data_IF_757288674873
#
_entry.id   IF_757288674873
#
_cell.length_a   1.000
_cell.length_b   1.000
_cell.length_c   1.000
_cell.angle_alpha   90.00
_cell.angle_beta   90.00
_cell.angle_gamma   90.00
#
_symmetry.space_group_name_H-M   'P 1'
#
loop_
_entity.id
_entity.type
_entity.pdbx_description
1 polymer ?
#
# COMPACT_ATOMS: atom_id res chain seq x y z
N UNK A 1 -62.81 35.88 30.41
CA UNK A 1 -63.48 34.46 31.26
C UNK A 1 -62.07 33.79 31.30
N UNK A 2 -61.49 34.02 32.20
CA UNK A 2 -61.53 33.65 33.79
C UNK A 2 -59.90 32.30 33.51
N UNK A 3 -58.91 32.94 33.98
CA UNK A 3 -58.06 32.59 35.50
C UNK A 3 -58.49 31.18 36.43
N UNK A 4 -57.71 30.64 36.84
CA UNK A 4 -56.36 30.79 37.76
C UNK A 4 -55.85 29.09 38.42
N UNK A 5 -54.37 29.25 37.73
CA UNK A 5 -53.48 29.39 39.41
C UNK A 5 -53.49 28.36 39.71
N UNK A 6 -52.09 27.70 40.65
CA UNK A 6 -51.31 27.47 41.95
C UNK A 6 -50.75 25.91 41.58
N UNK A 7 -49.52 25.93 41.40
CA UNK A 7 -48.14 26.17 42.68
C UNK A 7 -48.36 25.21 43.54
N UNK A 8 -47.03 24.91 44.41
CA UNK A 8 -46.63 24.15 45.46
C UNK A 8 -45.96 22.72 45.58
N UNK A 9 -44.88 22.60 45.44
CA UNK A 9 -43.84 22.70 46.74
C UNK A 9 -42.54 21.45 46.63
N UNK A 10 -41.48 22.56 46.63
CA UNK A 10 -40.32 21.51 46.71
C UNK A 10 -39.89 22.10 48.49
N UNK A 11 -38.97 21.15 49.08
CA UNK A 11 -37.91 21.76 49.57
C UNK A 11 -36.67 20.79 49.91
N UNK A 12 -35.35 21.56 49.60
CA UNK A 12 -34.46 20.29 50.29
C UNK A 12 -34.56 20.12 51.78
N UNK A 13 -33.36 19.10 52.61
CA UNK A 13 -31.83 18.75 51.88
C UNK A 13 -31.66 17.93 53.01
N UNK A 14 -30.27 16.97 52.70
CA UNK A 14 -29.26 16.80 54.19
C UNK A 14 -27.93 16.46 53.43
N UNK A 15 -27.12 16.58 53.60
CA UNK A 15 -25.62 16.35 52.83
C UNK A 15 -25.13 15.56 54.09
N UNK A 16 -24.81 14.84 53.77
CA UNK A 16 -23.65 14.06 54.00
C UNK A 16 -22.38 13.09 53.07
N UNK A 17 -21.23 13.07 52.78
CA UNK A 17 -20.00 12.60 51.84
C UNK A 17 -18.89 13.24 53.61
N UNK A 18 -17.48 12.44 53.71
CA UNK A 18 -17.05 11.85 52.53
C UNK A 18 -16.31 9.84 53.33
N UNK A 19 -16.41 9.09 52.68
CA UNK A 19 -14.83 8.45 52.83
C UNK A 19 -14.14 8.20 51.32
N UNK A 20 -13.35 7.99 51.18
CA UNK A 20 -12.48 7.89 50.34
C UNK A 20 -11.85 6.57 50.03
N UNK A 21 -11.14 5.43 48.54
CA UNK A 21 -10.50 4.39 48.71
C UNK A 21 -11.32 3.31 48.12
N UNK A 22 -11.42 2.50 47.31
CA UNK A 22 -10.02 2.32 46.20
C UNK A 22 -10.57 1.99 44.60
N UNK A 23 -9.24 2.28 44.15
CA UNK A 23 -9.26 2.27 42.82
C UNK A 23 -9.72 1.19 41.92
N UNK A 24 -10.29 0.96 40.73
CA UNK A 24 -10.38 0.17 39.80
C UNK A 24 -10.34 1.04 38.39
N UNK A 25 -9.40 2.18 38.41
CA UNK A 25 -9.73 2.49 36.69
C UNK A 25 -8.96 1.47 35.70
N UNK A 26 -10.19 0.98 35.51
CA UNK A 26 -10.13 0.04 33.84
C UNK A 26 -9.77 1.21 32.94
N UNK A 27 -9.23 1.44 32.70
CA UNK A 27 -8.76 3.09 32.07
C UNK A 27 -8.97 2.19 30.51
N UNK A 28 -10.12 2.44 29.53
CA UNK A 28 -10.07 2.02 28.12
C UNK A 28 -9.45 3.23 27.58
N UNK A 29 -8.81 3.19 26.92
CA UNK A 29 -7.54 3.98 26.07
C UNK A 29 -8.89 4.16 24.73
N UNK A 30 -8.54 5.32 23.86
CA UNK A 30 -8.24 4.98 22.54
C UNK A 30 -6.88 5.95 22.04
N UNK A 31 -5.74 5.66 22.00
CA UNK A 31 -5.00 6.24 20.98
C UNK A 31 -5.52 5.71 19.35
N UNK A 32 -6.15 6.39 18.76
CA UNK A 32 -6.59 5.91 17.36
C UNK A 32 -5.54 6.50 16.68
N UNK A 33 -4.66 5.33 15.70
CA UNK A 33 -3.90 5.41 14.69
C UNK A 33 -3.89 6.33 14.00
N UNK A 34 -3.53 7.28 13.30
CA UNK A 34 -4.17 8.20 11.91
C UNK A 34 -3.87 7.11 10.52
N UNK A 35 -2.95 6.06 11.11
CA UNK A 35 -2.99 4.75 9.75
C UNK A 35 -3.45 3.74 9.82
N UNK A 36 -3.82 2.92 11.37
CA UNK A 36 -3.99 2.14 11.66
C UNK A 36 -5.95 2.11 11.26
N UNK A 37 -6.42 1.14 11.46
CA UNK A 37 -8.13 0.83 11.64
C UNK A 37 -8.40 0.51 12.69
N UNK A 38 -9.31 1.09 13.44
CA UNK A 38 -9.58 0.58 14.93
C UNK A 38 -10.73 -0.08 15.36
N UNK A 39 -11.31 -0.78 13.81
CA UNK A 39 -12.28 -2.14 14.19
C UNK A 39 -11.65 -3.10 13.61
N UNK A 40 -9.95 -3.24 13.98
CA UNK A 40 -9.66 -4.27 14.08
C UNK A 40 -8.83 -4.89 15.48
N UNK A 41 -9.33 -6.23 15.58
CA UNK A 41 -9.33 -7.06 17.31
C UNK A 41 -7.76 -6.87 17.68
N UNK A 42 -8.16 -6.38 18.82
CA UNK A 42 -6.65 -6.37 19.70
C UNK A 42 -5.47 -7.31 19.25
N UNK A 43 -5.31 -8.39 19.26
CA UNK A 43 -4.74 -9.75 18.66
C UNK A 43 -3.48 -9.35 17.60
N UNK A 44 -4.42 -8.24 16.77
CA UNK A 44 -3.49 -7.98 15.32
C UNK A 44 -3.16 -6.63 14.90
N UNK A 45 -2.88 -6.30 15.99
CA UNK A 45 -1.97 -5.25 15.63
C UNK A 45 -0.59 -5.61 15.36
N UNK A 46 0.18 -4.68 13.93
CA UNK A 46 1.83 -4.92 14.24
C UNK A 46 2.34 -5.40 15.66
N UNK A 47 2.74 -6.52 15.65
CA UNK A 47 3.24 -7.29 17.30
C UNK A 47 5.02 -6.96 16.80
N UNK A 48 5.49 -6.43 15.60
CA UNK A 48 7.33 -6.26 15.52
C UNK A 48 7.21 -4.98 16.41
N UNK A 49 8.31 -4.19 17.12
CA UNK A 49 8.80 -3.55 17.70
C UNK A 49 8.94 -2.47 16.90
N UNK A 50 9.46 -2.67 15.92
CA UNK A 50 9.41 -2.12 14.43
C UNK A 50 8.83 -1.42 13.40
N UNK A 51 7.52 -1.77 13.79
CA UNK A 51 6.54 -1.29 13.03
C UNK A 51 6.04 -0.31 13.50
N UNK A 52 5.37 -0.87 14.88
CA UNK A 52 4.65 0.38 15.89
C UNK A 52 5.40 1.44 16.33
N UNK A 53 7.15 1.34 16.63
CA UNK A 53 7.73 2.22 16.52
C UNK A 53 7.87 3.83 15.43
N UNK A 54 7.66 3.23 14.34
CA UNK A 54 7.66 3.42 12.88
C UNK A 54 6.28 4.63 12.69
N UNK A 55 5.10 3.53 13.10
CA UNK A 55 3.64 4.34 13.28
C UNK A 55 3.72 5.55 14.07
N UNK A 56 4.28 5.43 15.54
CA UNK A 56 4.32 6.65 16.39
C UNK A 56 5.48 7.14 15.77
N UNK A 57 6.54 7.09 15.15
CA UNK A 57 7.30 8.04 14.67
C UNK A 57 6.58 9.15 13.88
N UNK A 58 6.09 8.48 12.45
CA UNK A 58 5.50 8.60 11.28
C UNK A 58 4.72 9.94 12.23
N UNK A 59 3.51 9.64 12.91
CA UNK A 59 2.46 10.48 13.05
C UNK A 59 3.03 11.42 13.70
N UNK A 60 3.92 11.54 14.68
CA UNK A 60 4.64 12.71 15.43
C UNK A 60 4.90 13.92 14.57
N UNK A 61 5.93 12.97 13.47
CA UNK A 61 6.56 14.07 12.16
C UNK A 61 5.47 14.82 11.29
N UNK A 62 4.40 14.01 11.11
CA UNK A 62 3.33 14.16 10.57
C UNK A 62 2.37 16.08 11.15
N UNK A 63 2.77 15.57 12.53
CA UNK A 63 1.63 16.75 13.23
C UNK A 63 2.85 17.84 13.37
N UNK A 64 4.21 17.46 13.50
CA UNK A 64 5.00 18.54 13.30
C UNK A 64 5.47 19.48 11.75
N UNK A 65 5.30 18.52 10.67
CA UNK A 65 4.66 19.12 9.45
C UNK A 65 3.14 19.99 9.51
N UNK A 66 2.52 20.08 10.19
CA UNK A 66 1.28 20.52 9.64
C UNK A 66 1.42 21.61 10.63
N UNK A 67 1.74 21.62 11.76
CA UNK A 67 2.46 23.37 12.62
C UNK A 67 3.19 24.04 11.50
N UNK A 68 4.40 23.14 11.03
CA UNK A 68 5.54 24.13 10.52
C UNK A 68 4.53 24.65 8.95
N UNK A 69 4.09 24.00 8.41
CA UNK A 69 3.72 23.72 6.76
C UNK A 69 2.43 24.03 6.35
N UNK A 70 1.59 23.89 7.69
CA UNK A 70 -0.05 23.68 6.87
C UNK A 70 -0.51 24.25 6.13
N UNK A 71 -0.17 25.95 6.42
CA UNK A 71 -1.16 26.48 5.34
C UNK A 71 0.21 27.36 4.94
N UNK A 72 1.59 26.89 4.66
CA UNK A 72 2.13 27.34 3.79
C UNK A 72 1.67 27.30 2.44
N UNK A 73 2.38 28.04 1.19
CA UNK A 73 2.22 27.34 -0.22
C UNK A 73 3.44 26.31 -0.27
N UNK A 74 2.49 25.90 -1.50
CA UNK A 74 3.99 24.75 -2.05
C UNK A 74 5.33 25.15 -2.50
N UNK A 75 5.51 26.23 -2.90
CA UNK A 75 6.38 26.73 -3.58
C UNK A 75 7.50 27.61 -2.32
N UNK A 76 6.58 28.23 -1.39
CA UNK A 76 7.48 29.03 -0.15
C UNK A 76 8.48 27.57 0.95
N UNK A 77 7.44 26.01 1.11
CA UNK A 77 7.60 25.21 1.28
C UNK A 77 8.97 24.68 0.71
N UNK A 78 8.91 24.35 -0.45
CA UNK A 78 10.35 23.94 -1.21
C UNK A 78 11.04 24.59 -1.07
N UNK A 79 10.99 25.70 -1.45
CA UNK A 79 11.75 26.63 -1.14
C UNK A 79 12.53 26.57 -0.04
N UNK A 80 11.82 26.97 0.96
CA UNK A 80 12.55 26.55 2.52
C UNK A 80 13.01 25.08 2.73
N UNK A 81 12.43 24.06 2.45
CA UNK A 81 13.27 23.04 2.75
C UNK A 81 14.51 22.53 1.40
N UNK A 82 14.46 23.35 0.23
CA UNK A 82 15.57 22.90 -0.43
C UNK A 82 17.22 24.52 0.16
N UNK A 83 16.75 25.48 0.88
CA UNK A 83 17.57 26.12 1.68
C UNK A 83 18.23 26.31 2.81
N UNK A 84 17.19 25.47 3.75
CA UNK A 84 17.56 25.29 4.79
C UNK A 84 17.75 24.26 5.21
N UNK A 85 17.10 23.11 4.94
CA UNK A 85 17.41 21.33 5.24
C UNK A 85 18.62 21.00 4.55
N UNK A 86 19.77 20.65 5.23
CA UNK A 86 20.71 19.87 4.59
C UNK A 86 21.20 18.90 5.63
N UNK A 87 20.81 18.71 7.10
CA UNK A 87 20.85 17.47 7.74
C UNK A 87 20.05 16.33 7.46
N UNK A 88 20.83 14.96 6.62
CA UNK A 88 20.33 14.47 6.43
C UNK A 88 19.22 13.34 7.67
N UNK A 89 19.64 13.83 8.82
CA UNK A 89 18.99 13.40 10.14
C UNK A 89 17.20 14.28 10.42
N UNK A 90 17.63 15.33 9.81
CA UNK A 90 16.26 16.78 10.11
C UNK A 90 15.44 16.41 8.86
N UNK A 91 16.02 15.97 7.72
CA UNK A 91 15.55 15.81 6.41
C UNK A 91 14.34 14.02 6.34
N UNK A 92 15.12 13.55 7.17
CA UNK A 92 14.20 11.81 7.23
C UNK A 92 13.28 12.23 8.09
N UNK A 93 13.64 13.11 9.09
CA UNK A 93 12.31 13.23 10.07
C UNK A 93 10.84 13.63 9.64
N UNK A 94 11.41 15.05 8.78
CA UNK A 94 10.44 15.62 7.53
C UNK A 94 10.08 14.27 6.45
N UNK A 95 10.32 14.05 5.80
CA UNK A 95 10.02 12.73 4.26
C UNK A 95 9.31 11.93 5.11
N UNK A 96 9.66 11.09 6.77
CA UNK A 96 8.86 10.63 7.55
C UNK A 96 7.22 10.99 7.58
N UNK A 97 7.37 12.68 8.04
CA UNK A 97 6.15 13.11 8.21
C UNK A 97 5.20 13.58 7.33
N UNK A 98 5.93 13.88 5.74
CA UNK A 98 5.43 14.16 4.49
C UNK A 98 4.89 12.79 4.12
N UNK A 99 5.41 11.70 4.18
CA UNK A 99 5.08 10.13 4.10
C UNK A 99 3.62 10.14 4.51
N UNK A 100 3.84 10.02 5.84
CA UNK A 100 2.27 10.00 6.58
C UNK A 100 1.52 10.83 5.88
N UNK A 101 2.54 12.13 5.66
CA UNK A 101 0.95 13.00 5.35
C UNK A 101 0.20 12.48 3.84
N UNK A 102 0.97 12.03 2.84
CA UNK A 102 0.70 10.89 1.73
C UNK A 102 -0.65 10.03 1.94
N UNK A 103 0.02 9.23 2.90
CA UNK A 103 -1.38 8.10 3.37
C UNK A 103 -2.45 8.80 4.01
N UNK A 104 -2.59 9.56 4.58
CA UNK A 104 -3.18 10.16 5.29
C UNK A 104 -4.09 11.49 5.13
N UNK A 105 -3.52 12.07 4.21
CA UNK A 105 -4.43 13.67 3.92
C UNK A 105 -4.39 13.87 2.34
N UNK A 106 -5.44 12.72 1.58
CA UNK A 106 -5.40 12.65 0.49
C UNK A 106 -5.74 14.21 -0.42
N UNK A 107 -6.01 15.03 -0.25
CA UNK A 107 -6.47 16.23 -0.54
C UNK A 107 -4.89 16.79 -1.11
N UNK A 108 -3.93 17.12 -0.39
CA UNK A 108 -2.74 17.53 -0.18
C UNK A 108 -1.66 16.50 -0.43
N UNK A 109 -2.32 15.12 -0.78
CA UNK A 109 -1.04 14.31 -1.40
C UNK A 109 0.43 14.38 -2.64
N UNK A 110 -0.33 15.44 -3.40
CA UNK A 110 0.96 16.04 -4.35
C UNK A 110 1.64 16.89 -3.99
N UNK A 111 0.87 17.66 -2.98
CA UNK A 111 1.54 18.61 -2.13
C UNK A 111 2.90 18.09 -1.04
N UNK A 112 2.26 16.97 -0.34
CA UNK A 112 3.47 16.13 0.26
C UNK A 112 4.19 15.61 -0.38
N UNK A 113 3.91 15.06 -1.22
CA UNK A 113 4.94 14.05 -2.23
C UNK A 113 5.50 14.83 -2.94
N UNK A 114 5.76 16.07 -3.28
CA UNK A 114 6.36 17.20 -4.08
C UNK A 114 7.84 17.77 -2.96
N UNK A 115 6.99 17.72 -1.83
CA UNK A 115 7.90 18.34 -0.63
C UNK A 115 9.01 16.47 -0.25
N UNK A 116 8.68 15.78 -0.47
CA UNK A 116 9.14 14.46 -0.19
C UNK A 116 10.30 14.50 -1.63
N UNK A 117 9.69 14.96 -2.70
CA UNK A 117 10.94 14.47 -3.48
C UNK A 117 11.70 15.74 -3.81
N UNK A 118 11.76 16.81 -3.08
CA UNK A 118 12.29 18.08 -2.86
C UNK A 118 13.54 17.17 -1.96
N UNK A 119 13.37 17.23 -0.85
CA UNK A 119 14.27 16.57 0.51
C UNK A 119 15.05 15.45 -0.48
N UNK A 120 14.15 14.47 -0.28
CA UNK A 120 14.49 12.97 -0.67
C UNK A 120 16.16 13.48 -2.01
N UNK A 121 16.00 13.85 -2.59
CA UNK A 121 16.82 14.27 -3.59
C UNK A 121 18.19 15.23 -2.97
N UNK A 122 17.50 16.82 -2.60
CA UNK A 122 18.71 17.35 -1.68
C UNK A 122 19.88 16.56 -0.66
N UNK A 123 19.09 15.80 -0.15
CA UNK A 123 19.32 14.87 0.74
C UNK A 123 19.92 13.59 0.94
N UNK A 124 20.16 12.97 -0.45
CA UNK A 124 19.87 11.57 -0.23
C UNK A 124 20.01 10.90 0.50
N UNK A 125 18.32 10.68 0.50
CA UNK A 125 17.18 10.20 1.60
C UNK A 125 16.44 9.15 0.78
N UNK A 126 16.29 8.60 -0.47
CA UNK A 126 15.65 8.11 -1.08
C UNK A 126 15.10 6.38 -0.39
N UNK A 127 16.96 6.05 -0.41
CA UNK A 127 16.52 4.58 0.21
C UNK A 127 15.97 4.57 1.60
N UNK A 128 16.45 5.69 2.38
CA UNK A 128 15.23 5.73 4.06
C UNK A 128 13.95 5.33 3.66
N UNK A 129 13.45 7.05 3.09
CA UNK A 129 12.25 6.89 2.40
C UNK A 129 11.42 5.46 2.25
N UNK A 130 12.28 5.02 0.94
CA UNK A 130 11.69 3.26 0.72
C UNK A 130 11.60 2.35 1.88
N UNK A 131 12.60 2.89 2.70
CA UNK A 131 13.05 1.74 4.20
C UNK A 131 11.44 1.51 4.69
N UNK A 132 11.40 3.12 5.07
CA UNK A 132 9.73 3.24 5.69
C UNK A 132 8.66 2.84 5.49
N UNK A 133 8.72 3.44 3.84
CA UNK A 133 7.14 2.42 3.13
C UNK A 133 7.50 0.81 3.19
N UNK A 134 8.21 0.60 2.83
CA UNK A 134 8.64 -0.86 2.94
C UNK A 134 7.99 -1.88 4.16
N UNK A 135 8.42 -1.07 5.33
CA UNK A 135 7.78 -1.72 6.55
C UNK A 135 6.70 -1.35 6.73
N UNK A 136 5.80 -0.74 6.71
CA UNK A 136 4.13 0.01 6.34
C UNK A 136 3.90 -1.15 5.50
N UNK A 137 4.63 -1.07 4.33
CA UNK A 137 3.81 -2.25 2.71
C UNK A 137 3.94 -3.71 4.37
N UNK A 138 4.76 -4.08 4.54
CA UNK A 138 5.09 -5.41 4.64
C UNK A 138 3.95 -6.03 6.56
N UNK A 139 4.34 -4.68 7.20
CA UNK A 139 3.94 -4.84 8.29
C UNK A 139 2.71 -4.21 8.96
N UNK A 140 2.64 -3.14 8.09
CA UNK A 140 1.08 -2.85 8.47
C UNK A 140 0.28 -2.82 8.03
N UNK A 141 0.37 -3.23 6.65
CA UNK A 141 -0.92 -3.49 5.47
C UNK A 141 -2.06 -3.77 5.68
N UNK A 142 -1.94 -5.22 6.64
CA UNK A 142 -2.98 -5.66 6.20
C UNK A 142 -4.35 -4.75 7.87
N UNK A 143 -3.96 -3.87 8.45
CA UNK A 143 -4.56 -3.52 9.45
C UNK A 143 -4.65 -1.97 9.11
N UNK A 144 -4.15 -1.21 7.89
CA UNK A 144 -4.47 0.34 7.69
C UNK A 144 -5.73 0.03 7.53
N UNK A 145 -6.35 1.99 7.16
CA UNK A 145 -7.84 2.47 6.93
C UNK A 145 -7.29 1.50 5.17
N UNK A 146 -8.62 1.74 4.75
CA UNK A 146 -8.99 1.64 3.04
C UNK A 146 -7.80 2.22 2.46
N UNK A 147 -8.48 3.86 2.68
CA UNK A 147 -7.89 4.94 2.31
C UNK A 147 -6.26 5.39 2.22
N UNK A 148 -5.48 4.84 3.40
CA UNK A 148 -4.37 4.77 3.35
C UNK A 148 -3.74 3.89 2.09
N UNK A 149 -4.30 2.52 2.31
CA UNK A 149 -3.69 1.20 1.23
C UNK A 149 -3.72 1.84 0.10
N UNK A 150 -4.96 2.38 -0.59
CA UNK A 150 -5.15 3.74 -1.68
C UNK A 150 -4.48 4.67 -1.80
N UNK A 151 -3.65 5.19 -1.16
CA UNK A 151 -2.38 5.88 -0.67
C UNK A 151 -1.02 5.40 -1.50
N UNK A 152 -1.01 4.76 -0.26
CA UNK A 152 0.13 3.37 -0.86
C UNK A 152 0.63 3.34 -1.96
N UNK A 153 -0.75 2.49 -2.78
CA UNK A 153 -0.63 2.42 -4.00
C UNK A 153 -0.28 4.12 -4.88
N UNK A 154 -0.95 4.90 -4.70
CA UNK A 154 -0.46 6.19 -5.02
C UNK A 154 1.33 6.88 -4.90
N UNK A 155 1.51 6.82 -3.62
CA UNK A 155 2.79 6.93 -3.40
C UNK A 155 4.03 6.45 -4.52
N UNK A 156 3.59 4.62 -4.70
CA UNK A 156 4.14 4.31 -5.70
C UNK A 156 4.37 4.53 -7.15
N UNK A 157 3.64 4.33 -7.84
CA UNK A 157 2.73 5.01 -9.10
C UNK A 157 3.86 6.35 -9.13
N UNK A 158 3.82 7.37 -8.04
CA UNK A 158 4.47 8.62 -8.46
C UNK A 158 5.92 8.64 -8.08
N UNK A 159 6.39 7.66 -7.34
CA UNK A 159 7.67 7.32 -7.38
C UNK A 159 8.21 6.64 -8.62
N UNK A 160 7.26 5.85 -9.07
CA UNK A 160 7.66 5.22 -10.38
C UNK A 160 7.97 6.25 -11.85
N UNK A 161 7.23 7.44 -11.54
CA UNK A 161 7.15 9.04 -12.54
C UNK A 161 8.31 9.66 -12.86
N UNK A 162 9.00 9.10 -11.45
CA UNK A 162 10.44 10.31 -11.09
C UNK A 162 12.20 9.56 -11.88
N UNK A 163 11.84 9.05 -12.54
CA UNK A 163 12.76 7.88 -13.29
C UNK A 163 14.34 8.25 -12.66
N UNK A 164 14.45 7.99 -11.34
CA UNK A 164 15.36 8.34 -10.20
C UNK A 164 15.91 6.63 -10.59
N UNK A 165 17.19 6.63 -10.52
CA UNK A 165 17.94 4.81 -10.97
C UNK A 165 17.51 4.61 -9.08
N UNK A 166 16.15 4.73 -8.40
CA UNK A 166 16.05 4.31 -7.38
C UNK A 166 15.44 2.70 -7.70
N UNK A 167 16.10 1.58 -6.98
CA UNK A 167 15.38 0.18 -7.07
C UNK A 167 14.16 -0.20 -6.67
N UNK A 168 13.18 -0.12 -6.69
CA UNK A 168 11.62 -0.37 -6.95
C UNK A 168 11.30 -1.27 -6.54
N UNK A 169 12.30 -2.33 -7.17
CA UNK A 169 11.86 -3.96 -6.92
C UNK A 169 11.37 -4.56 -5.52
N UNK A 170 12.10 -3.93 -4.88
CA UNK A 170 11.65 -4.79 -3.34
C UNK A 170 10.06 -4.35 -2.82
N UNK A 171 9.90 -2.39 -2.76
CA UNK A 171 8.57 -1.94 -2.86
C UNK A 171 7.82 -2.42 -3.85
N UNK A 172 7.62 -2.71 -5.09
CA UNK A 172 6.27 -3.35 -5.73
C UNK A 172 6.44 -5.09 -5.20
N UNK A 173 7.83 -5.71 -4.92
CA UNK A 173 7.41 -7.08 -4.69
C UNK A 173 7.03 -7.11 -3.43
N UNK A 174 7.11 -6.09 -1.94
CA UNK A 174 6.29 -6.21 -1.03
C UNK A 174 4.95 -5.33 -0.98
N UNK A 175 4.29 -4.96 -2.11
CA UNK A 175 3.60 -4.56 -2.35
C UNK A 175 2.22 -6.25 -2.42
N UNK A 176 3.15 -6.81 -3.55
CA UNK A 176 2.56 -8.16 -4.01
C UNK A 176 2.53 -8.89 -2.54
N UNK A 177 3.36 -9.00 -2.10
CA UNK A 177 3.08 -9.70 -1.23
C UNK A 177 2.34 -9.62 -0.17
N UNK A 178 2.28 -8.05 0.72
CA UNK A 178 1.06 -7.53 1.57
C UNK A 178 -0.39 -8.15 0.82
N UNK A 179 -0.33 -8.08 -0.53
CA UNK A 179 -1.68 -8.43 -1.10
C UNK A 179 -1.95 -9.83 -1.40
N UNK A 180 -0.93 -10.78 -1.15
CA UNK A 180 -1.39 -12.03 -1.06
C UNK A 180 -1.32 -13.09 0.22
N UNK A 181 -1.06 -11.61 1.33
CA UNK A 181 -1.13 -12.56 2.62
C UNK A 181 -2.15 -12.43 3.37
N UNK A 182 -3.79 -12.32 2.96
CA UNK A 182 -4.81 -12.23 2.89
C UNK A 182 -5.60 -11.46 3.97
N UNK A 183 -6.22 -9.88 3.57
CA UNK A 183 -6.73 -9.64 4.34
C UNK A 183 -8.25 -9.87 4.12
N UNK A 184 -9.23 -8.64 4.24
CA UNK A 184 -10.45 -8.29 3.83
C UNK A 184 -10.73 -9.27 2.27
N UNK A 185 -11.14 -10.24 1.99
CA UNK A 185 -10.89 -10.44 0.78
C UNK A 185 -11.74 -9.46 -0.07
N UNK A 186 -12.55 -9.26 0.07
CA UNK A 186 -13.48 -7.74 -0.82
C UNK A 186 -12.48 -6.74 -0.87
N UNK A 187 -11.42 -6.12 0.01
CA UNK A 187 -10.74 -5.13 0.15
C UNK A 187 -9.69 -5.44 -0.78
N UNK A 188 -9.36 -6.99 0.03
CA UNK A 188 -8.20 -7.22 -1.43
C UNK A 188 -7.90 -7.42 -2.60
N UNK A 189 -9.60 -7.42 -3.07
CA UNK A 189 -9.36 -7.80 -4.50
C UNK A 189 -9.80 -6.12 -5.08
N UNK A 190 -10.44 -5.44 -4.66
CA UNK A 190 -10.33 -3.80 -5.23
C UNK A 190 -9.03 -3.59 -5.12
N UNK A 191 -8.37 -3.56 -4.28
CA UNK A 191 -6.94 -2.84 -3.97
C UNK A 191 -6.01 -3.64 -5.14
N UNK A 192 -6.34 -4.52 -5.61
CA UNK A 192 -5.68 -5.90 -6.76
C UNK A 192 -5.71 -5.51 -8.12
N UNK A 193 -7.47 -5.50 -7.86
CA UNK A 193 -8.15 -4.45 -9.40
C UNK A 193 -7.42 -3.63 -9.42
N UNK A 194 -7.35 -2.13 -8.68
CA UNK A 194 -6.51 -0.78 -8.74
C UNK A 194 -4.73 -1.34 -8.86
N UNK A 195 -4.38 -2.01 -8.45
CA UNK A 195 -3.01 -2.20 -8.61
C UNK A 195 -2.48 -2.56 -10.03
N UNK A 196 -3.44 -3.78 -10.89
CA UNK A 196 -3.44 -3.65 -12.28
C UNK A 196 -3.37 -3.28 -13.16
N UNK A 197 -4.16 -2.18 -12.68
CA UNK A 197 -4.65 -0.95 -13.84
C UNK A 197 -3.58 -0.19 -13.70
N UNK A 198 -3.08 0.42 -12.62
CA UNK A 198 -1.75 0.76 -12.05
C UNK A 198 -0.38 0.87 -13.08
N UNK A 199 -0.17 -0.50 -12.89
CA UNK A 199 0.77 -1.50 -13.31
C UNK A 199 0.49 -1.18 -14.96
N UNK A 200 -0.68 -1.16 -15.31
CA UNK A 200 -1.35 -1.26 -17.30
C UNK A 200 -1.24 0.23 -17.81
N UNK A 201 -0.79 0.96 -16.81
CA UNK A 201 -1.02 2.76 -17.15
C UNK A 201 0.58 2.63 -16.97
N UNK A 202 1.20 2.28 -16.19
CA UNK A 202 2.65 2.43 -16.10
C UNK A 202 3.74 1.09 -16.98
N UNK A 203 3.11 0.17 -18.19
CA UNK A 203 4.01 -1.23 -18.19
C UNK A 203 5.00 -1.04 -18.91
N UNK A 204 5.28 -0.09 -19.89
CA UNK A 204 6.70 0.67 -20.12
C UNK A 204 7.80 0.99 -19.48
N UNK A 205 7.72 1.33 -18.08
CA UNK A 205 8.07 1.26 -16.94
C UNK A 205 8.83 -0.02 -16.75
N UNK A 206 8.14 -1.26 -16.79
CA UNK A 206 8.46 -2.41 -16.08
C UNK A 206 9.87 -2.94 -16.89
N UNK A 207 10.38 -2.41 -18.48
CA UNK A 207 11.56 -2.94 -18.69
C UNK A 207 12.98 -2.02 -17.85
N UNK A 208 12.10 -0.81 -17.23
CA UNK A 208 13.29 0.21 -16.11
C UNK A 208 13.66 -1.19 -15.16
N UNK A 209 12.70 -2.35 -14.67
CA UNK A 209 13.65 -3.20 -13.37
C UNK A 209 14.81 -3.45 -13.95
N UNK A 210 15.57 -3.90 -12.49
CA UNK A 210 16.59 -4.20 -13.12
C UNK A 210 16.30 -6.04 -13.55
N UNK A 211 17.46 -6.39 -14.18
CA UNK A 211 17.39 -8.26 -14.58
C UNK A 211 17.30 -8.93 -13.28
N UNK A 212 16.60 -9.99 -13.50
CA UNK A 212 16.27 -10.90 -12.12
C UNK A 212 15.57 -10.51 -10.64
N UNK A 213 14.98 -9.26 -11.04
CA UNK A 213 13.87 -8.22 -10.52
C UNK A 213 12.60 -9.38 -9.67
N UNK A 214 12.71 -9.53 -8.47
CA UNK A 214 11.99 -10.13 -8.11
C UNK A 214 10.47 -10.19 -8.13
N UNK A 215 9.71 -8.79 -8.70
CA UNK A 215 8.52 -8.10 -8.92
C UNK A 215 7.81 -8.80 -9.96
N UNK A 216 8.25 -8.99 -11.10
CA UNK A 216 7.59 -10.18 -12.24
C UNK A 216 6.88 -11.03 -11.72
N UNK A 217 7.88 -12.03 -11.37
CA UNK A 217 7.28 -13.20 -10.97
C UNK A 217 6.12 -13.45 -9.83
N UNK A 218 6.71 -12.41 -9.02
CA UNK A 218 5.14 -11.84 -7.50
C UNK A 218 4.01 -11.32 -7.56
N UNK A 219 4.43 -10.54 -8.91
CA UNK A 219 3.27 -9.90 -9.64
C UNK A 219 2.33 -11.19 -10.42
N UNK A 220 2.83 -11.94 -11.26
CA UNK A 220 2.74 -12.87 -12.03
C UNK A 220 1.90 -13.77 -11.10
N UNK A 221 2.41 -14.47 -10.38
CA UNK A 221 1.89 -15.22 -9.20
C UNK A 221 0.89 -14.74 -8.80
N UNK A 222 0.85 -13.60 -7.97
CA UNK A 222 -0.37 -12.76 -7.18
C UNK A 222 -1.15 -12.89 -8.76
N UNK A 223 -1.32 -11.83 -9.60
CA UNK A 223 -2.31 -11.76 -10.34
C UNK A 223 -2.79 -12.70 -11.20
N UNK A 224 -1.94 -14.08 -11.19
CA UNK A 224 -2.75 -15.90 -11.82
C UNK A 224 -3.64 -16.13 -11.17
N UNK A 225 -3.40 -15.75 -9.22
CA UNK A 225 -4.38 -16.65 -8.18
C UNK A 225 -5.32 -16.06 -8.50
N UNK A 226 -5.46 -14.54 -8.30
CA UNK A 226 -6.76 -13.56 -8.36
C UNK A 226 -7.90 -13.94 -10.35
N UNK A 227 -7.02 -14.29 -10.99
CA UNK A 227 -7.99 -14.63 -12.39
C UNK A 227 -8.48 -16.10 -11.62
N UNK A 228 -7.58 -17.00 -11.76
CA UNK A 228 -8.25 -18.53 -11.42
C UNK A 228 -9.21 -18.82 -10.02
N UNK A 229 -9.26 -17.49 -8.92
CA UNK A 229 -10.20 -17.24 -7.45
C UNK A 229 -11.12 -16.57 -8.35
N UNK A 230 -11.10 -15.72 -9.31
CA UNK A 230 -12.25 -15.07 -9.92
C UNK A 230 -13.74 -15.03 -9.58
N UNK A 231 -13.93 -16.29 -9.88
CA UNK A 231 -15.42 -16.74 -9.44
C UNK A 231 -15.94 -16.94 -8.25
N UNK A 232 -14.76 -16.63 -7.12
CA UNK A 232 -15.22 -16.37 -5.91
C UNK A 232 -15.14 -14.67 -5.82
N UNK A 233 -14.58 -14.14 -6.57
CA UNK A 233 -14.80 -12.37 -6.54
C UNK A 233 -16.35 -12.27 -6.99
N UNK A 234 -16.88 -12.44 -7.79
CA UNK A 234 -17.89 -12.60 -8.21
C UNK A 234 -18.95 -13.24 -7.69
N UNK A 235 -18.62 -13.91 -6.62
CA UNK A 235 -19.69 -15.09 -5.89
C UNK A 235 -19.69 -13.69 -4.85
N UNK A 236 -18.77 -13.14 -4.55
CA UNK A 236 -18.84 -12.33 -3.32
C UNK A 236 -19.42 -10.57 -3.65
N UNK A 237 -19.93 -10.52 -4.68
CA UNK A 237 -21.03 -9.30 -5.44
C UNK A 237 -19.50 -7.86 -5.10
N UNK A 238 -18.41 -8.44 -5.32
CA UNK A 238 -17.20 -7.32 -5.44
C UNK A 238 -17.16 -6.33 -6.66
N UNK A 239 -17.14 -7.39 -7.81
CA UNK A 239 -17.30 -6.02 -9.29
C UNK A 239 -17.65 -7.76 -10.27
N UNK A 240 -17.64 -7.36 -11.10
CA UNK A 240 -18.31 -8.48 -12.45
C UNK A 240 -17.08 -8.68 -12.75
N UNK A 241 -17.25 -10.03 -13.47
CA UNK A 241 -16.31 -10.83 -13.29
C UNK A 241 -15.36 -10.69 -14.18
N UNK A 242 -15.72 -10.19 -15.47
CA UNK A 242 -14.99 -9.75 -16.54
C UNK A 242 -14.00 -8.77 -16.44
N UNK A 243 -14.90 -7.43 -15.77
CA UNK A 243 -14.25 -6.24 -15.52
C UNK A 243 -13.06 -6.08 -14.17
N UNK A 244 -13.33 -7.06 -13.59
CA UNK A 244 -11.81 -7.59 -12.55
C UNK A 244 -10.91 -8.48 -13.96
N UNK A 245 -11.62 -9.29 -14.01
CA UNK A 245 -10.54 -9.91 -14.50
C UNK A 245 -9.46 -9.58 -15.85
N UNK A 246 -10.27 -8.75 -16.47
CA UNK A 246 -9.45 -8.04 -18.07
C UNK A 246 -8.15 -7.55 -17.83
N UNK A 247 -8.06 -6.29 -16.73
CA UNK A 247 -6.64 -5.67 -16.36
C UNK A 247 -5.78 -7.04 -15.61
N UNK A 248 -6.25 -7.94 -14.77
CA UNK A 248 -4.90 -8.62 -14.50
C UNK A 248 -4.57 -9.73 -15.77
N UNK A 249 -5.62 -9.89 -16.92
CA UNK A 249 -4.89 -10.78 -17.72
C UNK A 249 -4.29 -10.17 -18.39
N UNK A 250 -4.47 -9.05 -18.47
CA UNK A 250 -3.63 -7.79 -19.51
C UNK A 250 -2.27 -7.88 -18.63
N UNK A 251 -2.21 -7.34 -17.77
CA UNK A 251 -0.60 -7.04 -17.13
C UNK A 251 -0.21 -8.71 -16.98
N UNK A 252 -0.57 -9.81 -16.81
CA UNK A 252 -0.23 -10.83 -16.63
C UNK A 252 0.59 -11.10 -18.37
N UNK A 253 -0.26 -10.72 -19.05
CA UNK A 253 0.36 -11.12 -20.71
C UNK A 253 1.22 -10.39 -21.00
N UNK A 254 1.50 -9.01 -20.43
CA UNK A 254 2.65 -8.09 -20.43
C UNK A 254 3.52 -8.72 -19.86
N UNK A 255 3.43 -9.41 -18.49
CA UNK A 255 5.08 -9.64 -17.74
C UNK A 255 5.25 -10.92 -18.14
N UNK A 256 4.64 -11.96 -19.32
CA UNK A 256 5.01 -12.80 -19.98
C UNK A 256 5.55 -12.74 -21.03
N UNK A 257 5.52 -12.15 -21.70
CA UNK A 257 6.14 -10.51 -23.37
C UNK A 257 7.18 -10.53 -22.61
N UNK A 258 7.24 -9.15 -22.10
CA UNK A 258 8.71 -8.53 -21.71
C UNK A 258 9.28 -8.92 -21.00
N UNK A 259 9.01 -9.50 -19.86
CA UNK A 259 9.97 -9.99 -18.48
C UNK A 259 9.82 -11.44 -18.34
N UNK A 260 10.13 -12.01 -19.65
CA UNK A 260 9.90 -13.72 -19.49
C UNK A 260 11.13 -14.51 -18.40
N UNK A 261 12.33 -14.02 -18.82
CA UNK A 261 13.74 -14.23 -18.11
C UNK A 261 13.48 -14.20 -16.60
N UNK A 262 12.62 -13.21 -16.34
CA UNK A 262 12.62 -12.90 -14.85
C UNK A 262 11.76 -13.92 -14.07
N UNK A 263 10.68 -14.44 -15.11
CA UNK A 263 9.36 -15.14 -14.47
C UNK A 263 10.38 -16.51 -14.47
N UNK A 264 11.28 -16.91 -15.15
CA UNK A 264 12.19 -17.90 -15.14
C UNK A 264 12.68 -18.46 -13.78
N UNK A 265 12.80 -17.88 -12.46
CA UNK A 265 12.99 -17.73 -11.40
C UNK A 265 11.89 -18.78 -10.40
N UNK A 266 10.90 -18.53 -10.91
CA UNK A 266 9.40 -19.34 -10.39
C UNK A 266 10.16 -20.73 -10.64
N UNK A 267 10.56 -21.36 -11.41
CA UNK A 267 10.98 -22.82 -12.00
C UNK A 267 9.72 -23.17 -12.31
N UNK A 268 9.38 -24.80 -11.41
CA UNK A 268 8.31 -25.56 -12.10
C UNK A 268 7.18 -24.86 -11.83
N UNK A 269 6.73 -24.08 -10.63
CA UNK A 269 5.54 -22.94 -10.51
C UNK A 269 5.21 -21.95 -11.72
N UNK A 270 6.19 -21.62 -12.35
CA UNK A 270 5.81 -20.98 -13.58
C UNK A 270 4.89 -21.94 -14.19
N UNK A 271 5.12 -22.95 -14.72
CA UNK A 271 4.48 -23.57 -15.46
C UNK A 271 2.88 -24.06 -15.11
N UNK A 272 2.84 -24.29 -13.59
CA UNK A 272 1.88 -24.74 -13.04
C UNK A 272 0.96 -23.05 -13.05
N UNK A 273 1.27 -21.93 -13.08
CA UNK A 273 0.76 -21.05 -12.83
C UNK A 273 0.04 -20.73 -14.33
N UNK A 274 0.94 -20.64 -15.29
CA UNK A 274 0.73 -20.83 -16.90
C UNK A 274 -0.35 -21.78 -17.43
N UNK A 275 -0.48 -23.30 -16.55
CA UNK A 275 -1.56 -24.28 -16.92
C UNK A 275 -2.90 -23.68 -16.42
N UNK A 276 -2.75 -23.19 -14.76
CA UNK A 276 -3.54 -22.25 -14.26
C UNK A 276 -4.80 -21.51 -15.71
N UNK A 277 -3.53 -20.94 -16.28
CA UNK A 277 -4.23 -19.63 -17.29
C UNK A 277 -4.52 -20.10 -18.93
N UNK A 278 -4.38 -21.49 -18.97
CA UNK A 278 -4.17 -22.24 -19.97
C UNK A 278 -5.77 -21.74 -20.88
N UNK A 279 -6.80 -21.71 -20.29
CA UNK A 279 -8.12 -21.57 -20.31
C UNK A 279 -8.65 -20.01 -21.00
N UNK A 280 -7.31 -19.32 -20.47
CA UNK A 280 -7.72 -17.84 -20.94
C UNK A 280 -7.08 -17.58 -22.37
N UNK A 281 -8.02 -17.05 -23.57
CA UNK A 281 -8.13 -16.71 -24.57
C UNK A 281 -6.27 -15.98 -25.20
N UNK A 282 -6.03 -15.18 -24.13
CA UNK A 282 -5.07 -14.83 -24.07
C UNK A 282 -3.44 -15.14 -23.82
N UNK A 283 -3.83 -16.09 -23.32
CA UNK A 283 -2.56 -17.44 -22.96
C UNK A 283 -2.16 -18.16 -24.19
N UNK A 284 -3.36 -18.76 -24.96
CA UNK A 284 -3.43 -19.40 -26.12
C UNK A 284 -2.47 -19.37 -27.32
N UNK A 285 -2.04 -17.99 -27.48
CA UNK A 285 -0.72 -17.97 -28.43
C UNK A 285 0.49 -17.84 -27.70
N UNK A 286 1.00 -18.07 -25.99
CA UNK A 286 1.44 -18.11 -25.47
C UNK A 286 2.20 -19.27 -25.21
N UNK A 287 1.09 -19.85 -25.11
CA UNK A 287 1.09 -21.75 -25.23
C UNK A 287 1.61 -22.19 -26.48
N UNK A 288 1.13 -21.61 -27.48
CA UNK A 288 2.06 -22.02 -28.84
C UNK A 288 3.40 -21.64 -29.16
N UNK A 289 3.68 -20.55 -28.55
CA UNK A 289 5.06 -19.92 -28.95
C UNK A 289 6.20 -20.81 -27.69
N UNK A 290 5.66 -21.19 -26.55
CA UNK A 290 6.25 -22.14 -25.53
C UNK A 290 6.71 -23.42 -25.49
N UNK A 291 5.71 -24.51 -26.85
CA UNK A 291 5.65 -25.36 -27.18
C UNK A 291 6.64 -25.69 -28.39
N UNK A 292 6.30 -24.13 -29.53
CA UNK A 292 6.94 -24.55 -30.77
C UNK A 292 8.06 -23.54 -30.65
N UNK A 293 8.22 -22.38 -30.59
CA UNK A 293 9.37 -21.85 -30.45
C UNK A 293 9.94 -20.81 -28.82
N UNK A 294 10.18 -21.57 -28.08
CA UNK A 294 10.46 -21.14 -26.76
C UNK A 294 11.75 -20.03 -26.62
N UNK A 295 12.79 -20.54 -27.59
CA UNK A 295 13.79 -19.58 -28.02
C UNK A 295 13.73 -17.84 -28.08
N UNK A 296 12.38 -17.73 -28.42
CA UNK A 296 11.29 -16.40 -28.96
C UNK A 296 11.62 -15.63 -27.40
N UNK A 297 11.05 -16.45 -26.39
CA UNK A 297 10.85 -15.85 -25.31
C UNK A 297 11.92 -15.52 -24.47
N UNK A 298 12.39 -16.32 -24.38
CA UNK A 298 14.09 -16.08 -24.12
C UNK A 298 15.56 -16.62 -24.56
N UNK A 299 16.24 -15.25 -25.29
CA UNK A 299 17.67 -16.62 -25.57
C UNK A 299 17.61 -17.11 -24.66
N UNK A 300 18.10 -18.82 -25.39
CA UNK A 300 18.58 -20.37 -24.47
C UNK A 300 17.07 -20.93 -23.79
N UNK A 301 16.44 -20.16 -23.21
CA UNK A 301 15.17 -21.52 -22.90
C UNK A 301 14.86 -22.50 -24.20
N UNK A 302 15.35 -23.60 -23.68
CA UNK A 302 14.34 -24.54 -24.70
C UNK A 302 13.44 -25.48 -23.93
N UNK A 303 12.76 -24.89 -23.53
CA UNK A 303 11.49 -25.78 -22.64
C UNK A 303 11.98 -26.43 -21.12
N UNK A 304 13.30 -27.01 -21.71
CA UNK A 304 13.30 -28.48 -20.09
C UNK A 304 13.31 -27.61 -18.79
N UNK A 305 13.75 -26.37 -18.96
CA UNK A 305 13.64 -25.87 -17.21
C UNK A 305 12.27 -25.66 -16.53
N UNK A 306 11.22 -25.74 -17.13
CA UNK A 306 9.92 -25.27 -16.79
C UNK A 306 8.83 -26.72 -16.95
N UNK A 307 9.32 -27.45 -18.05
CA UNK A 307 8.52 -29.17 -18.14
C UNK A 307 8.87 -30.78 -17.22
N UNK A 308 10.57 -30.11 -16.78
CA UNK A 308 10.78 -31.27 -16.46
C UNK A 308 12.31 -30.79 -15.08
#
# INVERSE_FOLDING_TARGET
MTESELLTRNPQSTLHTPHQHSQQQLQQQPSTSLLLNPNVRLESRPETFTASNLINSLETNYHSIVERFGNSPLIETTQYLTNNIIDPKEAKHLIDGFLCGVLVDAPNADKHFTCIKTLAISTDQWMSLLTSFNILTLECFPFMKHSCKQQLLYFIDETLKLQLRTNLDSSFTNICRALSDGTDFKETCQIVHQFAHRLLSSHQKLATFPRNSSFPPTAFALFSRFISDAQLVANAGVMNLESFKAPLVEICVILVRERFPDLLQLGHDLFLLLLRLSRVSQFVPIWRTLLHNPAVMAPKFNGKKIFF
#
